data_IF_020139296965
#
_entry.id   IF_020139296965
#
_cell.length_a   1.000
_cell.length_b   1.000
_cell.length_c   1.000
_cell.angle_alpha   90.00
_cell.angle_beta   90.00
_cell.angle_gamma   90.00
#
_symmetry.space_group_name_H-M   'P 1'
#
loop_
_entity.id
_entity.type
_entity.pdbx_description
1 polymer ?
#
# COMPACT_ATOMS: atom_id res chain seq x y z
N UNK A 1 -33.80 -7.90 5.17
CA UNK A 1 -32.71 -6.34 4.32
C UNK A 1 -31.51 -7.13 4.47
N UNK A 2 -30.71 -6.97 3.47
CA UNK A 2 -29.05 -8.20 3.38
C UNK A 2 -27.94 -7.72 4.40
N UNK A 3 -27.66 -8.61 4.82
CA UNK A 3 -26.45 -8.42 5.84
C UNK A 3 -25.97 -7.61 6.03
N UNK A 4 -25.11 -6.81 4.55
CA UNK A 4 -24.23 -5.35 4.57
C UNK A 4 -25.05 -4.04 4.80
N UNK A 5 -26.40 -4.86 4.54
CA UNK A 5 -27.42 -3.35 4.53
C UNK A 5 -27.75 -2.99 5.92
N UNK A 6 -27.38 -4.23 7.11
CA UNK A 6 -27.86 -4.02 8.10
C UNK A 6 -26.71 -3.40 9.04
N UNK A 7 -25.50 -4.18 8.63
CA UNK A 7 -24.00 -3.46 9.01
C UNK A 7 -24.04 -2.20 8.70
N UNK A 8 -24.63 -1.62 7.29
CA UNK A 8 -23.95 -0.86 7.47
C UNK A 8 -25.36 0.97 8.42
N UNK A 9 -25.92 0.06 8.36
CA UNK A 9 -27.66 1.23 9.30
C UNK A 9 -26.71 0.90 11.19
N UNK A 10 -26.50 -0.59 11.26
CA UNK A 10 -26.10 -0.73 12.97
C UNK A 10 -24.84 0.23 12.98
N UNK A 11 -23.96 0.95 12.11
CA UNK A 11 -22.45 1.53 12.43
C UNK A 11 -22.67 2.98 12.20
N UNK A 12 -24.32 3.30 11.44
CA UNK A 12 -24.66 4.97 10.96
C UNK A 12 -23.96 5.28 9.54
N UNK A 13 -23.77 4.11 8.93
CA UNK A 13 -22.91 4.29 7.77
C UNK A 13 -23.82 4.62 6.51
N UNK A 14 -24.37 5.57 6.12
CA UNK A 14 -25.08 6.21 4.97
C UNK A 14 -24.54 5.36 3.33
N UNK A 15 -25.21 4.11 3.15
CA UNK A 15 -24.80 3.42 1.84
C UNK A 15 -25.55 4.25 0.62
N UNK A 16 -24.60 4.95 0.06
CA UNK A 16 -24.99 5.25 -1.43
C UNK A 16 -24.68 4.37 -2.79
N UNK A 17 -25.53 4.21 -4.03
CA UNK A 17 -25.35 2.93 -4.71
C UNK A 17 -24.95 4.05 -6.11
N UNK A 18 -24.34 3.84 -6.76
CA UNK A 18 -24.26 4.48 -8.14
C UNK A 18 -25.08 3.91 -8.61
N UNK A 19 -26.10 4.62 -9.95
CA UNK A 19 -26.51 3.96 -10.54
C UNK A 19 -25.58 3.04 -11.98
N UNK A 20 -26.24 1.94 -12.12
CA UNK A 20 -26.05 0.91 -12.99
C UNK A 20 -25.46 1.45 -14.25
N UNK A 21 -24.12 2.05 -14.86
CA UNK A 21 -24.03 2.39 -16.24
C UNK A 21 -23.83 3.87 -16.55
N UNK A 22 -23.38 4.53 -15.05
CA UNK A 22 -22.89 5.97 -15.14
C UNK A 22 -21.67 5.67 -14.92
N UNK A 23 -20.67 5.85 -15.72
CA UNK A 23 -19.32 5.79 -15.22
C UNK A 23 -18.41 7.23 -14.66
N UNK A 24 -19.76 8.26 -14.53
CA UNK A 24 -19.18 9.69 -14.48
C UNK A 24 -19.67 9.89 -12.81
N UNK A 25 -19.80 8.69 -12.14
CA UNK A 25 -20.22 8.54 -11.17
C UNK A 25 -18.97 7.85 -10.21
N UNK A 26 -18.20 7.37 -11.22
CA UNK A 26 -16.86 6.47 -10.60
C UNK A 26 -16.08 6.75 -11.00
N UNK A 27 -15.58 7.81 -11.71
CA UNK A 27 -14.40 8.65 -12.66
C UNK A 27 -13.48 9.10 -11.14
N UNK A 28 -13.68 9.05 -10.13
CA UNK A 28 -12.69 9.30 -9.11
C UNK A 28 -11.90 7.73 -8.46
N UNK A 29 -12.92 6.50 -8.15
CA UNK A 29 -12.55 5.22 -7.94
C UNK A 29 -12.06 4.63 -9.03
N UNK A 30 -12.22 5.05 -10.58
CA UNK A 30 -11.28 4.18 -11.22
C UNK A 30 -10.20 4.72 -11.76
N UNK A 31 -10.01 6.30 -11.47
CA UNK A 31 -8.84 6.84 -11.82
C UNK A 31 -7.53 6.32 -10.78
N UNK A 32 -8.11 6.03 -8.82
CA UNK A 32 -7.37 6.00 -8.40
C UNK A 32 -6.99 4.11 -8.74
N UNK A 33 -8.04 3.71 -8.97
CA UNK A 33 -7.64 2.27 -9.15
C UNK A 33 -6.81 1.78 -10.37
N UNK A 34 -7.11 2.29 -11.79
CA UNK A 34 -5.53 2.42 -12.49
C UNK A 34 -4.41 2.80 -11.86
N UNK A 35 -4.18 4.04 -11.14
CA UNK A 35 -3.42 4.62 -10.66
C UNK A 35 -2.39 3.63 -9.84
N UNK A 36 -3.07 2.62 -8.88
CA UNK A 36 -2.30 1.50 -8.23
C UNK A 36 -2.16 0.37 -8.95
N UNK A 37 -2.71 0.04 -9.60
CA UNK A 37 -2.20 -1.09 -10.50
C UNK A 37 -1.27 -0.54 -11.81
N UNK A 38 -1.19 0.58 -12.36
CA UNK A 38 0.33 1.17 -12.60
C UNK A 38 1.41 1.09 -12.15
N UNK A 39 0.94 1.46 -10.33
CA UNK A 39 1.99 1.50 -9.65
C UNK A 39 2.95 0.17 -9.35
N UNK A 40 1.84 -0.61 -9.32
CA UNK A 40 2.31 -2.19 -8.89
C UNK A 40 2.79 -2.75 -9.87
N UNK A 41 2.56 -2.86 -11.42
CA UNK A 41 2.83 -3.00 -12.61
C UNK A 41 4.22 -2.37 -12.48
N UNK A 42 4.78 -1.11 -12.27
CA UNK A 42 6.21 -0.17 -12.40
C UNK A 42 6.79 -0.82 -11.51
N UNK A 43 6.39 -1.41 -10.13
CA UNK A 43 7.32 -1.59 -8.93
C UNK A 43 7.88 -3.14 -8.93
N UNK A 44 6.77 -3.78 -9.71
CA UNK A 44 7.32 -5.46 -10.13
C UNK A 44 8.28 -5.18 -11.61
N UNK A 45 8.20 -4.23 -12.03
CA UNK A 45 8.88 -4.55 -13.13
C UNK A 45 10.40 -3.88 -12.90
N UNK A 46 10.54 -3.20 -11.98
CA UNK A 46 11.69 -2.18 -12.00
C UNK A 46 12.52 -3.99 -11.33
N UNK A 47 11.97 -4.30 -10.16
CA UNK A 47 12.66 -5.45 -9.70
C UNK A 47 12.47 -7.00 -10.15
N UNK A 48 12.08 -6.87 -11.31
CA UNK A 48 11.61 -8.26 -11.92
C UNK A 48 10.85 -9.48 -11.13
N UNK A 49 9.84 -8.89 -10.21
CA UNK A 49 9.55 -9.90 -9.39
C UNK A 49 8.37 -10.82 -10.62
N UNK A 50 7.79 -11.66 -10.18
CA UNK A 50 6.52 -12.31 -10.41
C UNK A 50 5.75 -11.86 -9.86
N UNK A 51 4.24 -11.89 -10.81
CA UNK A 51 2.94 -11.75 -10.70
C UNK A 51 2.57 -11.72 -9.30
N UNK A 52 2.80 -12.90 -8.60
CA UNK A 52 2.73 -13.71 -7.47
C UNK A 52 2.72 -12.53 -6.21
N UNK A 53 3.32 -11.14 -6.57
CA UNK A 53 4.10 -10.54 -5.39
C UNK A 53 3.04 -9.08 -5.49
N UNK A 54 2.16 -9.56 -6.41
CA UNK A 54 1.25 -7.97 -6.47
C UNK A 54 0.67 -7.63 -5.22
N UNK A 55 0.51 -8.06 -4.52
CA UNK A 55 -0.24 -8.04 -3.25
C UNK A 55 1.08 -7.34 -1.86
N UNK A 56 2.14 -7.28 -1.87
CA UNK A 56 3.52 -6.36 -1.38
C UNK A 56 3.92 -5.24 -1.81
N UNK A 57 3.94 -5.36 -3.65
CA UNK A 57 3.90 -4.10 -4.78
C UNK A 57 2.42 -3.12 -4.36
N UNK A 58 1.15 -3.88 -4.02
CA UNK A 58 0.28 -2.73 -3.61
C UNK A 58 0.09 -2.28 -2.35
N UNK A 59 0.47 -2.84 -1.33
CA UNK A 59 0.75 -2.40 0.12
C UNK A 59 1.49 -0.92 0.03
N UNK A 60 2.40 -1.45 -0.61
CA UNK A 60 3.54 -0.08 -0.75
C UNK A 60 3.29 0.63 -2.23
N UNK A 61 2.21 0.45 -3.01
CA UNK A 61 2.18 1.62 -3.48
C UNK A 61 0.88 2.29 -3.25
N UNK A 62 -0.08 1.95 -2.31
CA UNK A 62 -0.72 2.79 -1.54
C UNK A 62 -0.28 3.12 -0.21
N UNK A 63 0.75 2.77 0.59
CA UNK A 63 1.15 3.68 1.42
C UNK A 63 2.09 4.68 0.69
N UNK A 64 3.02 4.43 -0.39
CA UNK A 64 3.56 5.89 -0.86
C UNK A 64 2.26 6.96 -1.49
N UNK A 65 1.15 6.17 -1.59
CA UNK A 65 0.27 7.15 -2.69
C UNK A 65 -0.25 8.04 -1.41
N UNK A 66 -0.16 7.48 0.16
CA UNK A 66 -0.97 8.06 1.24
C UNK A 66 -0.22 9.31 2.02
N UNK A 67 1.56 8.51 1.17
CA UNK A 67 2.64 9.66 2.02
C UNK A 67 2.93 10.34 0.46
N UNK A 68 2.24 10.87 -0.42
CA UNK A 68 2.68 11.32 -1.54
C UNK A 68 1.86 12.51 -1.38
N UNK A 69 2.40 14.12 -1.81
CA UNK A 69 1.38 15.53 -2.41
C UNK A 69 0.28 14.70 -3.10
N UNK A 70 -0.85 15.36 -2.70
CA UNK A 70 -2.07 15.45 -3.84
C UNK A 70 -2.86 16.84 -3.88
N UNK A 71 -2.88 16.39 -5.27
CA UNK A 71 -2.87 17.30 -6.01
C UNK A 71 -4.89 17.96 -5.40
N UNK A 72 -6.05 16.83 -5.25
CA UNK A 72 -7.30 17.41 -4.46
C UNK A 72 -6.64 18.20 -3.07
N UNK A 73 -5.24 17.65 -2.22
CA UNK A 73 -5.18 18.87 -1.06
C UNK A 73 -4.57 19.38 -1.72
N UNK A 74 -4.62 20.17 -2.75
CA UNK A 74 -3.40 21.71 -3.07
C UNK A 74 -2.07 21.17 -2.36
N UNK A 75 -1.79 19.90 -3.06
CA UNK A 75 -0.21 19.61 -2.59
C UNK A 75 0.66 19.47 -1.01
N UNK A 76 -1.03 19.04 0.06
CA UNK A 76 -0.69 18.40 0.84
C UNK A 76 -0.81 16.89 0.94
N UNK A 77 -0.29 16.13 2.13
CA UNK A 77 -0.30 14.71 2.22
C UNK A 77 -1.48 14.32 2.53
N UNK A 78 -2.21 13.29 2.45
CA UNK A 78 -3.38 12.31 2.67
C UNK A 78 -2.99 11.79 3.80
N UNK A 79 -2.36 11.23 4.31
CA UNK A 79 -1.77 10.36 5.96
C UNK A 79 -1.97 11.52 6.91
N UNK A 80 -1.06 12.70 6.97
CA UNK A 80 -1.36 14.22 7.61
C UNK A 80 -2.51 14.56 7.43
N UNK A 81 -3.50 14.76 6.83
CA UNK A 81 -4.67 15.38 6.40
C UNK A 81 -5.87 14.20 7.40
N UNK A 82 -5.39 12.81 7.25
CA UNK A 82 -6.96 12.02 7.96
C UNK A 82 -5.60 11.68 9.43
N UNK A 83 -4.74 11.80 9.88
CA UNK A 83 -3.82 11.05 10.86
C UNK A 83 -4.06 12.69 11.90
N UNK A 84 -4.00 13.89 10.91
CA UNK A 84 -3.42 15.23 12.11
C UNK A 84 -2.07 15.49 12.64
N UNK A 85 -1.40 14.31 12.10
CA UNK A 85 -0.29 14.28 12.53
C UNK A 85 0.59 14.75 11.31
N UNK A 86 1.71 15.39 11.84
CA UNK A 86 2.89 15.27 10.39
C UNK A 86 3.89 13.80 10.16
N UNK A 87 4.15 13.94 9.17
CA UNK A 87 4.65 12.34 8.14
C UNK A 87 6.36 12.41 8.33
N UNK A 88 6.48 11.35 8.79
CA UNK A 88 7.91 11.29 9.15
C UNK A 88 8.33 10.29 7.21
N UNK A 89 9.22 10.26 6.55
CA UNK A 89 9.76 10.05 5.36
C UNK A 89 11.04 9.17 5.54
N UNK A 90 11.81 9.04 6.92
CA UNK A 90 12.98 8.65 7.49
C UNK A 90 12.84 6.91 7.07
N UNK A 91 11.44 6.35 7.49
CA UNK A 91 11.56 4.89 7.00
C UNK A 91 11.58 4.91 5.65
N UNK A 92 11.19 5.60 4.93
CA UNK A 92 10.87 4.89 3.24
C UNK A 92 12.41 4.31 2.49
N UNK A 93 12.09 3.08 1.63
CA UNK A 93 13.22 2.58 1.04
C UNK A 93 13.13 2.14 -0.34
N UNK A 94 13.64 2.06 -1.39
CA UNK A 94 13.50 2.22 -2.34
C UNK A 94 12.51 0.48 -2.49
N UNK A 95 11.38 0.26 -3.73
CA UNK A 95 11.01 -1.35 -3.85
C UNK A 95 11.55 -1.93 -3.85
N UNK A 96 12.25 -3.50 -3.73
CA UNK A 96 13.24 -4.11 -4.25
C UNK A 96 14.84 -3.86 -3.78
N UNK A 97 14.85 -2.78 -3.21
CA UNK A 97 16.36 -2.41 -2.10
C UNK A 97 16.87 -3.90 -1.86
N UNK A 98 18.39 -4.15 -1.84
CA UNK A 98 19.07 -5.08 -1.54
C UNK A 98 18.83 -4.62 0.54
N UNK A 99 18.30 -5.73 1.08
CA UNK A 99 17.48 -5.70 2.33
C UNK A 99 18.53 -7.03 2.79
N UNK A 100 18.99 -7.34 4.10
CA UNK A 100 19.78 -8.20 4.97
C UNK A 100 18.85 -8.04 6.29
N UNK A 101 18.14 -9.66 6.37
CA UNK A 101 17.95 -10.48 7.64
C UNK A 101 18.43 -10.92 8.31
N UNK A 102 18.31 -10.68 9.86
CA UNK A 102 19.08 -11.25 10.99
C UNK A 102 18.80 -13.26 11.14
N UNK A 103 19.84 -13.50 10.90
CA UNK A 103 19.70 -15.08 10.83
C UNK A 103 19.89 -15.29 12.67
N UNK A 104 18.81 -15.68 13.16
CA UNK A 104 18.61 -15.84 14.65
C UNK A 104 19.83 -17.02 15.11
N UNK A 105 20.42 -17.16 16.41
CA UNK A 105 21.53 -17.58 16.77
C UNK A 105 21.18 -19.48 17.33
N UNK A 106 20.17 -19.72 17.10
CA UNK A 106 19.78 -21.01 17.15
C UNK A 106 19.91 -21.27 15.58
N UNK A 107 19.29 -20.86 15.13
CA UNK A 107 19.52 -21.05 12.93
C UNK A 107 21.29 -21.07 12.49
N UNK A 108 22.50 -20.70 13.02
CA UNK A 108 23.39 -20.91 12.99
C UNK A 108 24.39 -21.43 13.95
N UNK A 109 25.72 -21.82 13.19
CA UNK A 109 26.81 -22.29 13.96
C UNK A 109 27.76 -21.31 14.55
N UNK A 110 29.08 -21.97 14.86
CA UNK A 110 29.97 -21.07 15.08
C UNK A 110 30.70 -20.50 13.44
N UNK A 111 30.71 -19.03 12.94
CA UNK A 111 31.39 -18.87 11.84
C UNK A 111 30.31 -18.62 11.05
N UNK A 112 29.01 -19.38 10.90
CA UNK A 112 28.37 -18.59 10.15
C UNK A 112 28.25 -17.35 10.10
N UNK A 113 27.13 -17.46 8.57
CA UNK A 113 26.87 -15.79 8.04
C UNK A 113 25.73 -15.76 9.45
N UNK A 114 25.72 -13.85 9.39
CA UNK A 114 24.73 -13.46 10.93
C UNK A 114 23.26 -12.78 9.73
N UNK A 115 23.33 -12.99 8.79
CA UNK A 115 22.31 -12.39 8.18
C UNK A 115 22.27 -12.99 6.48
N UNK A 116 21.50 -12.97 6.06
CA UNK A 116 20.81 -13.53 4.64
C UNK A 116 20.41 -12.21 3.67
N UNK A 117 20.78 -12.16 2.59
CA UNK A 117 20.43 -10.89 1.99
C UNK A 117 19.31 -11.34 1.07
N UNK A 118 18.56 -10.52 0.91
CA UNK A 118 17.11 -10.17 0.73
C UNK A 118 16.57 -8.49 -0.19
N UNK A 119 15.66 -8.89 -0.39
CA UNK A 119 15.06 -7.42 -0.94
C UNK A 119 14.34 -6.95 -0.69
N UNK A 120 14.05 -5.72 -0.13
CA UNK A 120 13.14 -4.96 0.46
C UNK A 120 11.69 -5.16 -0.03
N UNK A 121 10.83 -5.75 0.46
CA UNK A 121 9.23 -6.23 -0.26
C UNK A 121 8.40 -5.09 0.24
N UNK A 122 8.16 -3.95 1.19
CA UNK A 122 7.12 -2.65 1.13
C UNK A 122 7.36 -2.93 2.54
N UNK A 123 6.63 -2.33 3.36
CA UNK A 123 6.29 -1.72 4.70
C UNK A 123 5.02 -3.07 5.47
N UNK A 124 5.27 -3.88 6.65
CA UNK A 124 4.48 -4.65 7.38
C UNK A 124 3.58 -3.49 7.97
N UNK A 125 1.81 -4.20 7.98
CA UNK A 125 1.26 -3.63 8.69
C UNK A 125 1.42 -4.09 9.96
N UNK A 126 2.06 -2.73 11.11
CA UNK A 126 1.57 -3.50 12.65
C UNK A 126 0.57 -4.18 13.35
#
# INVERSE_FOLDING_TARGET
MGAFRNYCKCNGIRHERSVLKTPQHNGITERMSKTIVEKIRTMLSHVKLPKSFWDEALMTAVDLINLSPSAPLNGDVPNKFWSGKDVSYNHLKVFGCRAFVHILKDERSKLDAKSKECIFMGYGNE
#
